data_IF_770512148928
#
_entry.id   IF_770512148928
#
_cell.length_a   1.000
_cell.length_b   1.000
_cell.length_c   1.000
_cell.angle_alpha   90.00
_cell.angle_beta   90.00
_cell.angle_gamma   90.00
#
_symmetry.space_group_name_H-M   'P 1'
#
loop_
_entity.id
_entity.type
_entity.pdbx_description
1 polymer ?
#
# COMPACT_ATOMS: atom_id res chain seq x y z
N UNK A 1 29.02 25.40 4.77
CA UNK A 1 29.57 24.46 4.06
C UNK A 1 28.56 23.06 3.95
N UNK A 2 28.29 22.25 4.33
CA UNK A 2 27.66 20.77 4.66
C UNK A 2 26.47 21.11 4.15
N UNK A 3 25.32 22.06 4.13
CA UNK A 3 24.46 22.39 3.58
C UNK A 3 24.65 22.69 2.20
N UNK A 4 25.58 23.58 1.54
CA UNK A 4 25.48 23.85 0.54
C UNK A 4 25.98 22.72 -0.33
N UNK A 5 27.03 21.51 0.30
CA UNK A 5 27.10 20.46 -0.54
C UNK A 5 25.74 19.71 -1.11
N UNK A 6 25.27 19.52 -0.23
CA UNK A 6 23.65 18.84 -0.03
C UNK A 6 22.92 18.98 -1.01
N UNK A 7 22.61 20.79 -0.91
CA UNK A 7 21.69 21.95 -1.62
C UNK A 7 22.57 21.06 -3.33
N UNK A 8 23.43 21.81 -3.12
CA UNK A 8 24.49 21.45 -4.66
C UNK A 8 24.36 19.78 -5.52
N UNK A 9 24.05 19.00 -5.08
CA UNK A 9 24.50 17.58 -5.38
C UNK A 9 22.68 17.29 -5.93
N UNK A 10 21.81 17.63 -4.85
CA UNK A 10 20.25 17.62 -4.73
C UNK A 10 19.84 18.60 -6.14
N UNK A 11 20.36 19.58 -6.44
CA UNK A 11 19.76 20.62 -7.33
C UNK A 11 20.64 19.76 -8.84
N UNK A 12 21.42 19.24 -8.48
CA UNK A 12 22.46 18.61 -9.46
C UNK A 12 21.33 17.29 -10.44
N UNK A 13 21.14 16.80 -9.33
CA UNK A 13 20.22 15.75 -9.67
C UNK A 13 19.17 15.89 -10.14
N UNK A 14 18.39 16.88 -9.74
CA UNK A 14 17.00 17.77 -10.18
C UNK A 14 17.13 18.34 -11.87
N UNK A 15 18.05 18.70 -12.13
CA UNK A 15 19.17 19.19 -13.28
C UNK A 15 19.11 17.77 -14.26
N UNK A 16 19.78 16.47 -13.89
CA UNK A 16 20.32 15.97 -14.83
C UNK A 16 19.21 15.20 -15.38
N UNK A 17 18.11 14.68 -14.31
CA UNK A 17 16.99 14.06 -14.76
C UNK A 17 16.03 15.13 -15.42
N UNK A 18 15.63 16.44 -15.08
CA UNK A 18 15.11 17.22 -16.30
C UNK A 18 15.42 17.16 -17.65
N UNK A 19 17.22 17.34 -17.81
CA UNK A 19 17.68 17.02 -19.06
C UNK A 19 17.48 15.74 -19.95
N UNK A 20 17.41 14.93 -18.83
CA UNK A 20 17.39 13.53 -19.60
C UNK A 20 16.29 13.10 -20.09
N UNK A 21 14.87 13.89 -19.40
CA UNK A 21 13.49 13.57 -19.69
C UNK A 21 13.27 14.44 -21.09
N UNK A 22 14.27 15.47 -21.38
CA UNK A 22 14.04 15.95 -22.76
C UNK A 22 14.24 14.84 -23.93
N UNK A 23 15.54 13.71 -23.48
CA UNK A 23 15.94 13.07 -24.80
C UNK A 23 15.66 12.12 -24.43
N UNK A 24 14.65 11.39 -23.65
CA UNK A 24 13.82 9.73 -23.59
C UNK A 24 12.72 9.40 -23.62
N UNK A 25 11.77 9.55 -24.77
CA UNK A 25 10.59 9.80 -24.92
C UNK A 25 10.36 7.94 -24.75
N UNK A 26 9.65 7.67 -24.04
CA UNK A 26 9.10 5.70 -24.07
C UNK A 26 9.75 4.93 -23.59
N UNK A 27 11.43 5.01 -22.41
CA UNK A 27 11.84 3.83 -21.91
C UNK A 27 10.96 3.67 -20.48
N UNK A 28 10.89 2.89 -20.06
CA UNK A 28 10.92 2.10 -18.11
C UNK A 28 11.78 3.57 -17.55
N UNK A 29 10.18 3.97 -16.87
CA UNK A 29 11.07 5.29 -16.43
C UNK A 29 11.90 5.08 -14.84
N UNK A 30 11.71 3.41 -14.58
CA UNK A 30 12.18 3.26 -13.53
C UNK A 30 13.85 3.30 -13.65
N UNK A 31 14.28 2.53 -14.95
CA UNK A 31 15.40 2.45 -15.57
C UNK A 31 16.20 3.72 -14.92
N UNK A 32 15.33 4.77 -16.22
CA UNK A 32 16.04 6.12 -16.42
C UNK A 32 15.96 6.86 -15.31
N UNK A 33 15.35 6.70 -13.75
CA UNK A 33 15.39 7.84 -12.72
C UNK A 33 17.04 6.34 -11.91
N UNK A 34 17.24 5.50 -12.03
CA UNK A 34 18.30 4.80 -12.17
C UNK A 34 19.53 5.19 -12.30
N UNK A 35 19.46 5.49 -13.40
CA UNK A 35 20.23 6.20 -14.14
C UNK A 35 20.80 7.59 -14.32
N UNK A 36 19.91 8.45 -13.92
CA UNK A 36 20.10 10.05 -13.55
C UNK A 36 20.78 9.87 -12.12
N UNK A 37 20.20 8.64 -11.06
CA UNK A 37 20.66 8.54 -9.37
C UNK A 37 21.95 8.54 -9.34
N UNK A 38 22.16 7.22 -10.37
CA UNK A 38 23.64 7.32 -10.55
C UNK A 38 24.47 7.47 -11.07
N UNK A 39 24.03 8.29 -12.23
CA UNK A 39 25.19 9.56 -12.88
C UNK A 39 25.42 10.89 -12.04
N UNK A 40 24.25 11.34 -11.34
CA UNK A 40 24.02 12.69 -10.40
C UNK A 40 25.20 11.72 -8.89
N UNK A 41 24.78 11.10 -8.39
CA UNK A 41 25.97 10.24 -7.34
C UNK A 41 26.89 10.06 -8.21
N UNK A 42 27.19 9.71 -8.88
CA UNK A 42 28.96 9.55 -9.98
C UNK A 42 29.42 10.62 -9.78
N UNK A 43 29.28 11.62 -10.33
CA UNK A 43 29.58 13.35 -10.25
C UNK A 43 29.76 13.87 -9.30
N UNK A 44 28.43 14.01 -8.16
CA UNK A 44 28.87 13.67 -6.98
C UNK A 44 29.79 13.51 -6.19
N UNK A 45 29.98 12.40 -6.28
CA UNK A 45 31.04 11.61 -5.37
C UNK A 45 32.49 11.83 -6.08
N UNK A 46 32.90 12.25 -7.56
CA UNK A 46 33.73 12.26 -7.93
C UNK A 46 33.94 14.26 -7.61
N UNK A 47 33.20 14.71 -7.64
CA UNK A 47 33.62 15.90 -7.51
C UNK A 47 33.63 16.80 -6.09
N UNK A 48 33.41 15.76 -4.96
CA UNK A 48 33.17 15.96 -3.40
C UNK A 48 34.35 15.32 -2.30
N UNK A 49 33.98 13.73 -3.10
CA UNK A 49 34.36 12.57 -2.32
C UNK A 49 36.07 12.58 -3.02
N UNK A 50 36.15 12.43 -4.11
CA UNK A 50 37.79 12.19 -4.45
C UNK A 50 38.30 12.82 -3.82
N UNK A 51 38.21 14.39 -4.11
CA UNK A 51 39.24 15.36 -3.56
C UNK A 51 39.34 15.34 -1.53
N UNK A 52 38.26 15.09 -1.90
CA UNK A 52 38.11 14.42 0.10
C UNK A 52 39.20 13.68 1.34
N UNK A 53 39.78 12.73 -0.05
CA UNK A 53 41.10 11.62 0.14
C UNK A 53 42.21 12.43 0.41
N UNK A 54 42.23 13.27 -0.64
CA UNK A 54 43.85 13.76 -0.31
C UNK A 54 43.65 15.41 0.53
N UNK A 55 43.17 15.75 0.35
CA UNK A 55 42.88 17.09 0.69
C UNK A 55 42.19 17.37 2.78
N UNK A 56 42.14 16.36 3.35
CA UNK A 56 41.67 16.38 4.63
C UNK A 56 39.98 17.06 4.71
N UNK A 57 39.21 16.68 3.84
CA UNK A 57 37.56 16.74 3.86
C UNK A 57 37.34 16.03 4.90
N UNK A 58 36.44 16.51 5.68
CA UNK A 58 35.60 15.36 6.53
C UNK A 58 35.05 14.48 5.60
N UNK A 59 34.50 13.08 6.25
CA UNK A 59 33.88 12.28 4.96
C UNK A 59 32.15 12.26 5.10
N UNK A 60 31.81 13.38 6.41
CA UNK A 60 30.73 13.94 6.49
C UNK A 60 30.06 14.34 5.49
N UNK A 61 30.91 15.56 4.23
CA UNK A 61 30.39 16.08 3.31
C UNK A 61 29.87 14.95 1.73
N UNK A 62 30.67 14.15 1.82
CA UNK A 62 30.51 13.13 1.26
C UNK A 62 29.47 12.25 1.23
N UNK A 63 28.70 12.04 2.73
CA UNK A 63 27.56 11.49 3.16
C UNK A 63 26.67 12.44 2.44
N UNK A 64 26.65 13.67 2.56
CA UNK A 64 25.70 14.67 2.75
C UNK A 64 25.73 14.51 0.90
N UNK A 65 26.35 15.07 0.41
CA UNK A 65 26.31 14.33 -1.45
C UNK A 65 25.46 13.67 -1.06
N UNK A 66 25.74 11.84 -0.99
CA UNK A 66 24.60 11.30 -1.51
C UNK A 66 23.71 11.20 -0.90
N UNK A 67 23.26 11.83 0.00
CA UNK A 67 22.14 12.01 0.64
C UNK A 67 21.50 12.95 -0.18
N UNK A 68 21.94 14.01 -0.59
CA UNK A 68 21.71 15.04 -1.26
C UNK A 68 21.20 14.29 -2.95
N UNK A 69 21.76 13.80 -3.31
CA UNK A 69 21.71 12.85 -4.79
C UNK A 69 20.26 12.21 -4.68
N UNK A 70 20.37 11.19 -3.33
CA UNK A 70 19.12 10.44 -3.37
C UNK A 70 17.86 11.56 -3.40
N UNK A 71 17.93 12.12 -2.33
CA UNK A 71 16.53 12.96 -2.23
C UNK A 71 16.27 13.90 -3.46
N UNK A 72 17.45 14.63 -3.97
CA UNK A 72 17.24 15.00 -5.46
C UNK A 72 16.35 13.85 -6.44
N UNK A 73 17.07 13.03 -6.93
CA UNK A 73 16.51 11.51 -7.16
C UNK A 73 14.77 11.46 -6.94
N UNK A 74 14.41 11.27 -5.55
CA UNK A 74 13.44 11.24 -4.98
C UNK A 74 12.67 12.35 -5.14
N UNK A 75 12.71 13.47 -5.17
CA UNK A 75 11.98 14.58 -4.86
C UNK A 75 11.73 14.37 -7.11
N UNK A 76 12.43 14.36 -7.75
CA UNK A 76 12.16 14.34 -9.03
C UNK A 76 11.78 13.04 -9.82
N UNK A 77 11.46 12.08 -9.55
CA UNK A 77 10.45 10.84 -9.66
C UNK A 77 8.97 11.11 -8.90
N UNK A 78 9.17 11.95 -7.82
CA UNK A 78 7.74 12.18 -7.18
C UNK A 78 7.00 13.04 -7.92
N UNK A 79 7.58 13.95 -8.80
CA UNK A 79 7.07 15.28 -9.13
C UNK A 79 6.33 15.27 -10.62
N UNK A 80 6.84 13.73 -10.88
CA UNK A 80 6.22 13.07 -12.43
C UNK A 80 5.18 11.81 -12.06
N UNK A 81 5.55 10.57 -11.31
CA UNK A 81 4.86 9.80 -10.99
C UNK A 81 4.05 9.62 -9.89
N UNK A 82 4.80 10.91 -9.05
CA UNK A 82 3.70 10.93 -7.78
C UNK A 82 4.31 10.40 -6.93
N UNK A 83 4.30 10.51 -5.46
CA UNK A 83 4.23 9.86 -4.24
C UNK A 83 3.41 8.37 -4.49
N UNK A 84 2.54 8.60 -4.72
CA UNK A 84 1.82 7.30 -4.23
C UNK A 84 1.20 7.10 -5.85
N UNK A 85 1.10 5.96 -6.23
CA UNK A 85 0.78 4.51 -7.12
C UNK A 85 -0.52 4.83 -6.70
N UNK A 86 -1.76 4.29 -8.06
CA UNK A 86 -3.31 4.05 -7.96
C UNK A 86 -3.14 3.07 -9.25
N UNK A 87 -2.62 2.53 -9.52
CA UNK A 87 -2.77 1.58 -10.80
C UNK A 87 -3.70 0.56 -10.84
N UNK A 88 -4.80 0.70 -10.16
CA UNK A 88 -6.25 -0.25 -10.27
C UNK A 88 -7.44 0.84 -9.64
N UNK A 89 -7.55 1.85 -10.52
CA UNK A 89 -8.83 2.47 -9.85
C UNK A 89 -9.45 1.79 -10.27
N UNK A 90 -11.24 1.86 -9.59
CA UNK A 90 -12.50 0.92 -9.62
C UNK A 90 -12.81 0.66 -11.28
N UNK A 91 -13.35 0.66 -11.98
CA UNK A 91 -14.01 0.54 -13.24
C UNK A 91 -14.96 1.59 -13.06
N UNK A 92 -15.74 1.99 -14.01
CA UNK A 92 -16.74 2.93 -13.99
C UNK A 92 -17.70 2.57 -13.88
N UNK A 93 -19.15 2.81 -12.50
CA UNK A 93 -20.11 2.48 -12.22
C UNK A 93 -19.86 1.28 -11.05
N UNK A 94 -18.77 0.95 -10.86
CA UNK A 94 -18.39 0.09 -9.78
C UNK A 94 -18.69 0.27 -8.58
N UNK A 95 -18.17 2.00 -8.08
CA UNK A 95 -18.77 2.40 -6.99
C UNK A 95 -20.22 2.73 -6.63
N UNK A 96 -20.79 3.38 -7.71
CA UNK A 96 -22.29 3.48 -7.70
C UNK A 96 -23.35 2.44 -7.44
N UNK A 97 -22.46 0.71 -8.28
CA UNK A 97 -23.11 -0.03 -7.88
C UNK A 97 -23.30 -0.87 -6.63
N UNK A 98 -22.25 -0.59 -6.35
CA UNK A 98 -21.55 -0.77 -4.44
C UNK A 98 -22.78 0.27 -3.36
N UNK A 99 -22.59 1.39 -3.56
CA UNK A 99 -23.55 2.26 -3.06
C UNK A 99 -25.28 1.69 -3.31
N UNK A 100 -25.62 1.27 -4.27
CA UNK A 100 -27.17 0.79 -4.28
C UNK A 100 -27.27 -0.10 -3.98
N UNK A 101 -26.56 -1.23 -4.04
CA UNK A 101 -26.42 -2.35 -2.80
C UNK A 101 -26.55 -2.43 -1.58
N UNK A 102 -25.86 -1.34 -1.17
CA UNK A 102 -25.65 -0.92 0.09
C UNK A 102 -27.21 0.57 0.36
N UNK A 103 -27.42 0.59 -0.23
CA UNK A 103 -28.79 1.76 0.07
C UNK A 103 -30.31 0.71 -0.47
N UNK A 104 -30.02 -0.39 -0.90
CA UNK A 104 -31.25 -1.44 -0.72
C UNK A 104 -31.28 -2.10 0.16
N UNK A 105 -30.26 -2.44 1.06
CA UNK A 105 -30.37 -3.06 1.81
C UNK A 105 -30.75 -2.32 3.79
N UNK A 106 -31.89 -2.99 4.24
CA UNK A 106 -32.18 -1.80 5.74
C UNK A 106 -30.93 -2.55 6.27
N UNK A 107 -29.87 -1.74 6.18
CA UNK A 107 -28.55 -2.03 7.37
C UNK A 107 -28.64 -1.65 8.72
N UNK A 108 -28.62 -2.16 9.64
CA UNK A 108 -28.41 -2.13 11.33
C UNK A 108 -26.90 -1.88 11.86
N UNK A 109 -26.78 -0.45 12.04
CA UNK A 109 -25.44 0.57 12.15
C UNK A 109 -25.44 0.16 13.84
N UNK A 110 -24.26 -1.09 14.04
CA UNK A 110 -24.38 -1.40 15.40
C UNK A 110 -23.39 0.06 16.21
N UNK A 111 -23.74 -0.07 17.66
CA UNK A 111 -23.00 1.15 18.28
C UNK A 111 -21.61 0.47 18.70
N UNK A 112 -20.90 1.80 17.86
CA UNK A 112 -19.36 1.50 18.51
C UNK A 112 -19.21 2.22 19.67
N UNK A 113 -18.23 0.76 20.96
CA UNK A 113 -18.31 1.32 22.32
C UNK A 113 -17.46 3.21 22.29
N UNK A 114 -17.64 3.34 23.40
CA UNK A 114 -17.45 5.20 23.42
C UNK A 114 -15.92 5.82 23.45
N UNK A 115 -14.78 4.61 24.04
CA UNK A 115 -13.71 4.86 23.63
C UNK A 115 -13.00 4.58 22.85
N UNK A 116 -13.54 3.58 21.68
CA UNK A 116 -12.61 3.21 20.35
C UNK A 116 -12.01 3.90 19.49
N UNK A 117 -13.10 5.25 19.29
CA UNK A 117 -12.16 6.28 18.31
C UNK A 117 -10.90 6.92 18.84
N UNK A 118 -11.02 6.84 20.48
CA UNK A 118 -9.86 7.62 21.18
C UNK A 118 -8.51 6.46 21.24
N UNK A 119 -8.85 5.61 21.37
CA UNK A 119 -7.83 4.31 21.41
C UNK A 119 -7.56 4.41 19.89
N UNK A 120 -8.32 3.71 18.74
CA UNK A 120 -7.97 3.82 17.10
C UNK A 120 -6.86 5.21 17.11
N UNK A 121 -7.02 6.75 17.73
CA UNK A 121 -6.11 7.15 17.36
C UNK A 121 -5.16 7.42 18.01
N UNK A 122 -5.38 7.52 19.25
CA UNK A 122 -3.61 7.47 20.16
C UNK A 122 -2.85 5.72 19.79
N UNK A 123 -3.12 4.81 19.60
CA UNK A 123 -2.60 3.58 19.32
C UNK A 123 -1.66 4.00 17.59
N UNK A 124 -2.80 4.78 16.80
CA UNK A 124 -2.24 5.53 14.96
C UNK A 124 -1.35 6.04 15.70
N UNK A 125 -1.56 6.91 16.28
CA UNK A 125 -0.55 8.12 16.47
C UNK A 125 0.60 7.81 17.03
N UNK A 126 0.87 6.77 18.23
CA UNK A 126 2.00 6.14 18.70
C UNK A 126 3.05 5.25 17.76
N UNK A 127 2.06 4.15 17.31
CA UNK A 127 2.46 3.80 16.03
C UNK A 127 3.25 4.31 15.19
N UNK A 128 2.85 5.54 14.61
CA UNK A 128 3.50 6.50 13.49
C UNK A 128 4.62 7.18 13.52
N UNK A 129 4.84 7.72 14.89
CA UNK A 129 5.86 8.27 15.94
C UNK A 129 7.25 6.83 15.76
N UNK A 130 6.53 6.25 16.57
CA UNK A 130 7.53 4.87 17.03
C UNK A 130 7.99 3.99 15.29
N UNK A 131 7.34 4.10 14.21
CA UNK A 131 7.49 3.28 12.83
C UNK A 131 7.93 4.71 11.95
N UNK A 132 8.05 5.92 12.23
CA UNK A 132 8.40 6.76 11.65
C UNK A 132 10.33 6.59 10.81
N UNK A 133 11.28 6.11 11.48
CA UNK A 133 12.35 5.51 11.02
C UNK A 133 12.31 4.58 10.31
N UNK A 134 11.51 3.39 10.83
CA UNK A 134 11.29 2.34 9.82
C UNK A 134 11.41 3.20 8.38
N UNK A 135 9.91 3.87 8.14
CA UNK A 135 9.39 4.57 6.64
C UNK A 135 10.41 4.72 5.99
N UNK A 136 11.79 5.53 7.01
CA UNK A 136 12.60 6.38 6.20
C UNK A 136 13.66 5.22 5.33
N UNK A 137 14.00 4.15 6.06
CA UNK A 137 14.37 3.02 5.57
C UNK A 137 13.63 2.17 4.33
N UNK A 138 12.41 1.62 4.46
CA UNK A 138 11.58 1.35 3.66
C UNK A 138 11.52 2.08 2.19
N UNK A 139 11.01 3.50 2.68
CA UNK A 139 11.02 4.08 1.56
C UNK A 139 12.33 4.17 0.29
N UNK A 140 13.32 4.07 1.33
CA UNK A 140 14.59 4.05 0.40
C UNK A 140 15.04 3.04 0.12
N UNK A 141 14.86 1.62 0.83
CA UNK A 141 14.62 0.38 -0.07
C UNK A 141 13.96 0.31 -0.84
N UNK A 142 12.98 0.68 -1.46
CA UNK A 142 11.62 0.35 -2.26
C UNK A 142 12.44 1.39 -3.53
N UNK A 143 12.80 2.70 -3.35
CA UNK A 143 13.09 3.74 -4.29
C UNK A 143 14.62 3.17 -4.74
N UNK A 144 15.47 2.47 -4.19
CA UNK A 144 16.60 2.19 -4.53
C UNK A 144 16.18 0.50 -5.21
N UNK A 145 15.44 -0.21 -4.64
CA UNK A 145 14.91 -1.22 -5.64
C UNK A 145 14.38 -0.85 -6.87
N UNK A 146 13.38 -0.10 -7.03
CA UNK A 146 13.39 0.80 -8.09
C UNK A 146 12.67 1.95 -8.32
N UNK A 147 13.49 2.92 -8.52
CA UNK A 147 12.75 4.39 -8.91
C UNK A 147 11.26 4.36 -9.17
N UNK A 148 10.39 5.07 -8.08
CA UNK A 148 9.23 5.40 -8.56
C UNK A 148 8.43 6.05 -7.49
N UNK A 149 6.84 5.68 -7.11
CA UNK A 149 6.03 6.05 -6.14
C UNK A 149 6.60 5.30 -4.56
N UNK A 150 6.91 5.63 -4.01
CA UNK A 150 6.63 4.97 -2.78
C UNK A 150 5.61 4.36 -1.82
N UNK A 151 4.38 4.93 -2.32
CA UNK A 151 3.05 4.70 -1.47
C UNK A 151 2.34 3.96 -2.73
N UNK A 152 2.01 3.19 -2.60
CA UNK A 152 0.53 2.17 -3.17
C UNK A 152 -0.75 2.34 -2.46
N UNK A 153 -1.83 2.80 -3.05
CA UNK A 153 -2.92 2.92 -2.97
C UNK A 153 -3.93 1.69 -3.39
N UNK A 154 -4.68 1.07 -2.73
CA UNK A 154 -5.90 0.28 -3.12
C UNK A 154 -7.33 0.64 -2.95
N UNK A 155 -7.69 0.85 -3.50
CA UNK A 155 -8.93 1.27 -3.56
C UNK A 155 -9.96 0.24 -3.17
N UNK A 156 -10.62 0.47 -1.80
CA UNK A 156 -11.21 -0.17 -0.57
C UNK A 156 -12.77 0.08 -0.71
N UNK A 157 -13.76 -0.87 -0.34
CA UNK A 157 -14.62 0.01 0.32
C UNK A 157 -14.76 0.05 2.28
N UNK A 158 -14.86 0.60 2.65
CA UNK A 158 -15.41 1.14 3.62
C UNK A 158 -16.57 1.11 4.73
N UNK A 159 -16.78 2.41 5.53
CA UNK A 159 -18.21 2.24 6.18
C UNK A 159 -19.36 2.79 5.29
N UNK A 160 -20.59 1.92 5.16
CA UNK A 160 -21.63 2.74 4.16
C UNK A 160 -21.53 2.13 3.14
N UNK A 161 -20.50 1.28 2.64
CA UNK A 161 -20.26 1.33 1.06
C UNK A 161 -19.58 1.94 0.31
N UNK A 162 -18.98 3.29 1.03
CA UNK A 162 -17.93 4.30 0.42
C UNK A 162 -16.32 4.04 0.15
N UNK A 163 -16.26 4.10 -0.99
CA UNK A 163 -14.84 3.47 -1.78
C UNK A 163 -13.77 4.48 -0.51
N UNK A 164 -12.78 4.62 -0.63
CA UNK A 164 -11.56 4.69 -0.18
C UNK A 164 -10.08 4.32 -0.64
N UNK A 165 -9.18 5.38 -0.43
CA UNK A 165 -8.14 4.86 -0.71
C UNK A 165 -6.95 4.12 0.25
N UNK A 166 -6.88 2.44 0.39
CA UNK A 166 -6.15 2.07 1.43
C UNK A 166 -4.95 2.43 1.36
N UNK A 167 -3.84 3.06 1.94
CA UNK A 167 -2.44 3.51 1.72
C UNK A 167 -1.23 2.65 2.38
N UNK A 168 -0.74 2.13 1.57
CA UNK A 168 0.23 0.70 1.50
C UNK A 168 1.41 1.43 1.05
N UNK A 169 2.65 0.43 1.78
CA UNK A 169 3.90 0.99 0.87
C UNK A 169 3.68 0.21 -0.31
N UNK A 170 4.62 0.41 -1.50
CA UNK A 170 4.65 -0.39 -2.38
C UNK A 170 5.51 -1.62 -2.65
N UNK A 171 4.82 -2.54 -2.79
CA UNK A 171 5.67 -4.31 -2.73
C UNK A 171 5.81 -5.01 -3.43
N UNK A 172 5.31 -4.08 -5.01
CA UNK A 172 5.37 -4.46 -6.29
C UNK A 172 5.74 -3.45 -7.27
N UNK A 173 6.38 -4.16 -8.32
CA UNK A 173 6.87 -3.59 -9.47
C UNK A 173 5.91 -2.14 -9.71
N UNK A 174 6.45 -0.95 -9.96
CA UNK A 174 5.20 -0.08 -10.66
C UNK A 174 4.78 -0.68 -12.05
N UNK A 175 3.08 0.17 -12.09
CA UNK A 175 2.30 -0.74 -12.98
C UNK A 175 1.89 -1.82 -12.68
N UNK A 176 2.42 -2.80 -11.69
CA UNK A 176 1.71 -4.40 -12.01
C UNK A 176 0.33 -4.92 -11.91
N UNK A 177 -0.36 -4.00 -12.04
CA UNK A 177 -1.65 -4.23 -12.05
C UNK A 177 -2.51 -3.67 -13.09
N UNK A 178 -1.23 -3.27 -13.81
CA UNK A 178 -2.12 -2.35 -14.95
C UNK A 178 -2.35 -3.06 -16.00
N UNK A 179 -2.09 -3.91 -16.77
CA UNK A 179 -2.29 -4.66 -17.17
C UNK A 179 -3.67 -6.08 -17.16
N UNK A 180 -3.10 -6.56 -15.99
CA UNK A 180 -4.15 -7.52 -15.18
C UNK A 180 -5.03 -7.70 -14.33
N UNK A 181 -5.22 -6.35 -13.46
CA UNK A 181 -5.84 -5.45 -12.80
C UNK A 181 -5.60 -5.94 -11.47
N UNK A 182 -6.38 -6.44 -10.25
CA UNK A 182 -6.59 -6.59 -9.07
C UNK A 182 -6.55 -8.32 -9.18
N UNK A 183 -5.65 -9.12 -9.41
CA UNK A 183 -5.62 -10.39 -9.06
C UNK A 183 -4.57 -10.72 -8.08
N UNK A 184 -4.96 -12.18 -6.98
CA UNK A 184 -4.27 -12.34 -6.01
C UNK A 184 -2.90 -12.27 -6.42
N UNK A 185 -1.88 -12.11 -5.41
CA UNK A 185 -0.65 -12.30 -5.99
C UNK A 185 0.14 -13.48 -5.06
N UNK A 186 0.12 -14.91 -6.01
CA UNK A 186 0.76 -16.10 -5.53
C UNK A 186 2.44 -16.27 -4.82
N UNK A 187 2.64 -17.12 -4.10
CA UNK A 187 3.62 -17.09 -3.58
C UNK A 187 4.70 -16.95 -4.97
N UNK A 188 6.07 -16.56 -4.94
CA UNK A 188 6.87 -16.04 -6.03
C UNK A 188 6.37 -15.05 -7.33
N UNK A 189 5.11 -14.21 -7.25
CA UNK A 189 4.85 -13.72 -8.27
C UNK A 189 6.36 -12.63 -8.45
N UNK A 190 6.58 -12.65 -9.54
CA UNK A 190 7.45 -11.86 -10.21
C UNK A 190 7.05 -10.65 -9.88
N UNK A 191 6.41 -10.01 -10.26
CA UNK A 191 6.26 -8.70 -9.55
C UNK A 191 6.63 -8.05 -8.44
N UNK A 192 6.68 -8.84 -7.55
CA UNK A 192 7.21 -8.36 -6.36
C UNK A 192 8.10 -8.04 -6.47
N UNK A 193 8.78 -6.98 -5.46
CA UNK A 193 9.94 -6.57 -5.22
C UNK A 193 10.91 -7.47 -4.21
N UNK A 194 12.30 -7.52 -4.26
CA UNK A 194 13.02 -8.24 -3.06
C UNK A 194 12.60 -7.82 -1.52
N UNK A 195 12.44 -6.55 -1.57
CA UNK A 195 12.21 -5.82 -0.58
C UNK A 195 10.73 -5.79 -0.02
N UNK A 196 10.03 -6.07 -1.09
CA UNK A 196 8.42 -6.07 -0.92
C UNK A 196 8.03 -7.27 -0.13
N UNK A 197 8.93 -8.70 -0.59
CA UNK A 197 9.06 -9.77 -0.25
C UNK A 197 8.82 -9.81 1.62
N UNK A 198 9.70 -8.84 1.93
CA UNK A 198 10.11 -8.87 3.59
C UNK A 198 9.18 -8.45 3.92
N UNK A 199 8.92 -6.81 3.30
CA UNK A 199 7.95 -6.20 4.02
C UNK A 199 6.66 -7.08 3.78
N UNK A 200 6.09 -7.65 3.19
CA UNK A 200 4.59 -8.26 3.11
C UNK A 200 4.45 -9.66 4.38
N UNK A 201 5.93 -10.14 4.42
CA UNK A 201 6.22 -11.18 5.24
C UNK A 201 5.65 -10.65 6.50
N UNK A 202 6.41 -9.51 6.97
CA UNK A 202 6.58 -8.66 8.33
C UNK A 202 4.85 -7.72 7.74
N UNK A 203 4.13 -7.70 7.37
CA UNK A 203 2.86 -6.56 7.26
C UNK A 203 3.44 -5.33 7.51
N UNK A 204 4.73 -5.06 7.03
CA UNK A 204 5.46 -3.57 7.49
C UNK A 204 4.92 -2.77 6.05
N UNK A 205 4.23 -3.40 4.87
CA UNK A 205 4.06 -2.62 3.86
C UNK A 205 2.49 -2.02 4.19
N UNK A 206 1.69 -2.16 5.16
CA UNK A 206 0.43 -1.98 6.06
C UNK A 206 0.72 -0.53 7.01
N UNK A 207 1.88 -0.27 7.02
CA UNK A 207 2.28 0.68 7.78
C UNK A 207 1.36 2.05 7.72
N UNK A 208 1.21 2.31 6.40
CA UNK A 208 0.51 3.73 5.77
C UNK A 208 -0.97 3.36 6.21
N UNK A 209 -1.13 2.38 6.72
CA UNK A 209 -2.57 2.32 6.68
C UNK A 209 -3.43 3.17 8.05
N UNK A 210 -2.12 3.48 9.50
CA UNK A 210 -2.32 4.05 9.91
C UNK A 210 -2.48 5.32 9.79
N UNK A 211 -2.24 5.95 8.03
CA UNK A 211 -2.88 7.32 8.48
C UNK A 211 -4.29 7.22 7.86
N UNK A 212 -4.45 6.05 7.78
CA UNK A 212 -6.38 5.95 6.99
C UNK A 212 -6.80 5.37 8.49
N UNK A 213 -6.74 5.28 9.56
CA UNK A 213 -6.49 5.21 11.01
C UNK A 213 -6.99 6.63 11.35
N UNK A 214 -6.18 7.51 11.61
CA UNK A 214 -6.41 8.89 11.74
C UNK A 214 -7.19 9.88 10.90
N UNK A 215 -6.88 9.48 9.40
CA UNK A 215 -8.04 10.62 8.60
C UNK A 215 -9.48 9.86 9.11
N UNK A 216 -9.59 8.93 9.73
CA UNK A 216 -11.11 8.50 9.92
C UNK A 216 -12.08 7.07 8.87
N UNK A 217 -10.96 6.70 7.98
CA UNK A 217 -11.69 5.96 6.85
C UNK A 217 -11.09 4.42 7.63
N UNK A 218 -10.83 4.23 8.37
CA UNK A 218 -10.21 2.75 8.88
C UNK A 218 -10.72 3.15 10.33
N UNK A 219 -10.58 1.66 11.27
CA UNK A 219 -10.09 1.47 12.25
C UNK A 219 -9.09 0.68 12.77
N UNK A 220 -8.35 1.25 13.98
CA UNK A 220 -7.17 -0.30 13.95
C UNK A 220 -8.08 -2.02 14.08
N UNK A 221 -9.58 -2.29 14.65
CA UNK A 221 -9.76 -3.23 14.63
C UNK A 221 -11.28 -3.34 13.98
N UNK A 222 -11.51 -4.06 12.84
CA UNK A 222 -12.09 -3.68 12.26
C UNK A 222 -12.42 -4.98 10.64
N UNK A 223 -13.92 -5.18 10.15
CA UNK A 223 -13.36 -6.15 8.89
C UNK A 223 -12.61 -5.92 7.77
N UNK A 224 -11.77 -6.75 7.18
CA UNK A 224 -10.81 -6.56 6.54
C UNK A 224 -11.03 -5.31 5.46
N UNK A 225 -10.00 -4.38 4.90
CA UNK A 225 -11.22 -3.89 3.59
C UNK A 225 -10.68 -5.00 1.94
N UNK A 226 -11.76 -4.49 1.69
CA UNK A 226 -11.60 -5.76 0.28
C UNK A 226 -11.63 -4.58 -0.74
N UNK A 227 -11.43 -5.20 -2.11
CA UNK A 227 -10.78 -4.65 -3.09
C UNK A 227 -12.19 -4.14 -3.65
N UNK A 228 -12.73 -2.67 -4.03
CA UNK A 228 -13.94 -2.11 -4.60
C UNK A 228 -14.42 -3.66 -5.60
N UNK A 229 -13.94 -4.06 -6.43
CA UNK A 229 -13.75 -5.41 -7.70
C UNK A 229 -14.61 -6.07 -7.28
N UNK A 230 -13.59 -6.56 -5.94
CA UNK A 230 -14.03 -8.17 -5.30
C UNK A 230 -15.60 -7.51 -4.47
N UNK A 231 -15.58 -6.91 -3.63
CA UNK A 231 -16.48 -6.35 -3.89
C UNK A 231 -18.29 -6.12 -4.24
N UNK A 232 -17.79 -5.50 -5.46
CA UNK A 232 -19.17 -5.39 -6.42
C UNK A 232 -19.12 -6.82 -6.73
N UNK A 233 -18.82 -7.61 -6.90
CA UNK A 233 -18.83 -9.25 -7.48
C UNK A 233 -19.49 -10.11 -6.28
N UNK A 234 -18.62 -9.36 -4.62
CA UNK A 234 -19.56 -10.62 -3.57
C UNK A 234 -20.82 -9.99 -3.74
N UNK A 235 -21.28 -8.79 -4.01
CA UNK A 235 -22.98 -8.20 -3.55
C UNK A 235 -23.55 -8.44 -4.80
N UNK A 236 -23.19 -9.32 -5.80
CA UNK A 236 -24.07 -9.56 -6.65
C UNK A 236 -24.04 -11.11 -6.45
N UNK A 237 -23.30 -11.76 -5.82
CA UNK A 237 -23.69 -13.22 -5.02
C UNK A 237 -24.30 -13.56 -4.11
N UNK A 238 -23.69 -12.23 -2.92
CA UNK A 238 -24.24 -12.66 -1.58
C UNK A 238 -24.61 -11.06 -1.30
N UNK A 239 -25.65 -10.64 -1.64
CA UNK A 239 -26.12 -9.57 -0.91
C UNK A 239 -25.94 -8.96 0.60
N UNK A 240 -26.14 -9.92 1.13
CA UNK A 240 -25.83 -9.89 2.67
C UNK A 240 -24.54 -9.00 3.39
N UNK A 241 -23.25 -9.20 2.41
CA UNK A 241 -22.22 -9.18 2.45
C UNK A 241 -22.30 -7.89 2.47
N UNK A 242 -22.52 -6.69 2.67
CA UNK A 242 -23.22 -5.34 3.19
C UNK A 242 -23.06 -4.93 4.10
N UNK A 243 -22.94 -6.35 5.16
CA UNK A 243 -23.35 -6.09 6.28
C UNK A 243 -22.31 -5.52 7.45
N UNK A 244 -21.18 -6.01 6.28
CA UNK A 244 -19.66 -5.91 7.44
C UNK A 244 -19.10 -4.34 6.81
N UNK A 245 -20.06 -3.63 6.23
CA UNK A 245 -19.79 -2.60 5.99
C UNK A 245 -20.29 -1.23 6.66
N UNK A 246 -20.81 -1.58 7.94
CA UNK A 246 -21.73 -1.12 8.89
C UNK A 246 -21.06 -0.44 10.00
N UNK A 247 -19.51 -0.76 9.94
CA UNK A 247 -18.40 -0.09 10.69
C UNK A 247 -16.98 0.27 10.05
N UNK A 248 -16.23 0.72 10.41
CA UNK A 248 -14.84 1.12 9.62
C UNK A 248 -14.39 0.12 9.93
N UNK A 249 -13.41 -0.26 8.22
CA UNK A 249 -13.10 -1.48 8.04
C UNK A 249 -11.66 -1.05 9.04
N UNK A 250 -11.26 -2.61 9.08
CA UNK A 250 -9.75 -2.98 10.55
C UNK A 250 -8.76 -3.06 9.86
N UNK A 251 -7.54 -2.46 10.46
CA UNK A 251 -6.70 -2.98 9.92
C UNK A 251 -6.09 -4.45 10.47
N UNK A 252 -6.39 -4.84 11.74
CA UNK A 252 -6.74 -5.86 12.72
C UNK A 252 -8.34 -6.49 12.62
N UNK A 253 -8.37 -7.96 12.00
CA UNK A 253 -9.81 -8.74 11.97
C UNK A 253 -9.49 -9.76 12.61
N UNK A 254 -10.63 -10.55 13.14
CA UNK A 254 -11.13 -12.02 13.63
C UNK A 254 -10.39 -12.88 12.28
N UNK A 255 -10.79 -11.98 10.79
CA UNK A 255 -10.48 -13.57 9.72
C UNK A 255 -9.03 -13.50 9.49
N UNK A 256 -8.07 -12.66 10.26
CA UNK A 256 -6.69 -12.56 10.05
C UNK A 256 -6.21 -13.74 10.88
N UNK A 257 -6.45 -13.54 11.86
CA UNK A 257 -5.74 -14.65 12.57
C UNK A 257 -6.19 -15.99 12.40
N UNK A 258 -7.19 -16.62 11.97
CA UNK A 258 -7.92 -18.03 11.26
C UNK A 258 -7.63 -18.22 10.13
N UNK A 259 -7.54 -17.51 9.02
CA UNK A 259 -7.36 -18.43 7.92
C UNK A 259 -7.44 -16.60 6.73
N UNK A 260 -6.33 -17.34 6.00
CA UNK A 260 -6.23 -16.09 4.64
C UNK A 260 -7.46 -16.53 3.37
N UNK A 261 -7.01 -17.58 2.91
CA UNK A 261 -8.02 -18.16 1.82
C UNK A 261 -9.08 -18.59 2.20
N UNK A 262 -10.83 -17.95 2.53
CA UNK A 262 -11.84 -18.53 3.20
C UNK A 262 -12.75 -17.81 1.89
N UNK A 263 -13.98 -18.34 1.93
CA UNK A 263 -15.41 -18.33 0.91
C UNK A 263 -15.70 -16.90 1.50
N UNK A 264 -15.91 -15.79 0.09
CA UNK A 264 -17.17 -14.33 1.13
C UNK A 264 -18.08 -15.04 1.95
N UNK A 265 -19.01 -15.94 2.41
CA UNK A 265 -19.49 -16.39 3.24
C UNK A 265 -19.15 -16.74 4.82
N UNK A 266 -18.25 -17.22 4.65
CA UNK A 266 -17.36 -17.36 5.89
C UNK A 266 -16.28 -17.00 6.69
N UNK A 267 -16.24 -15.37 5.83
CA UNK A 267 -15.84 -14.02 5.73
C UNK A 267 -16.67 -13.47 6.54
N UNK A 268 -17.98 -13.28 5.71
CA UNK A 268 -18.98 -12.39 6.50
C UNK A 268 -19.32 -13.56 7.75
N UNK A 269 -18.93 -14.30 7.98
CA UNK A 269 -19.45 -15.51 9.67
C UNK A 269 -18.51 -14.59 10.08
N UNK A 270 -17.04 -14.63 10.01
CA UNK A 270 -16.26 -14.01 10.98
C UNK A 270 -16.73 -12.47 10.90
N UNK A 271 -16.86 -11.97 10.76
CA UNK A 271 -17.03 -10.28 10.29
C UNK A 271 -18.09 -10.37 11.38
N UNK A 272 -19.25 -10.59 11.34
CA UNK A 272 -20.59 -10.64 11.79
C UNK A 272 -20.49 -10.88 13.59
N UNK A 273 -19.58 -12.42 13.78
CA UNK A 273 -18.88 -12.48 15.24
C UNK A 273 -18.61 -10.55 15.02
N UNK A 274 -17.43 -10.41 15.22
CA UNK A 274 -16.96 -9.12 15.18
C UNK A 274 -17.85 -8.17 15.37
N UNK A 275 -19.21 -7.70 14.93
CA UNK A 275 -20.19 -7.04 14.96
C UNK A 275 -20.78 -6.99 15.83
N UNK A 276 -21.07 -8.55 16.34
CA UNK A 276 -21.96 -8.43 17.47
C UNK A 276 -21.09 -8.77 19.12
N UNK A 277 -19.93 -8.47 18.63
CA UNK A 277 -19.01 -8.55 20.00
C UNK A 277 -18.23 -7.71 20.54
N UNK A 278 -18.04 -6.60 19.40
CA UNK A 278 -16.94 -5.23 19.72
C UNK A 278 -17.05 -4.95 21.20
N UNK A 279 -15.81 -4.86 21.24
CA UNK A 279 -16.08 -3.84 22.83
C UNK A 279 -14.36 -3.50 22.47
N UNK A 280 -14.20 -2.36 23.15
CA UNK A 280 -12.57 -2.15 23.61
C UNK A 280 -11.84 -3.11 24.05
N UNK A 281 -12.19 -4.00 24.90
CA UNK A 281 -11.45 -5.50 25.64
C UNK A 281 -11.20 -6.18 24.74
N UNK A 282 -11.98 -6.54 23.64
CA UNK A 282 -12.32 -7.68 22.62
C UNK A 282 -11.31 -6.87 21.06
N UNK A 283 -11.29 -5.67 21.41
CA UNK A 283 -10.24 -5.02 20.34
C UNK A 283 -8.72 -4.45 20.49
N UNK A 284 -8.56 -5.19 21.67
CA UNK A 284 -7.19 -4.83 22.54
C UNK A 284 -6.93 -6.13 22.31
N UNK A 285 -7.65 -6.96 22.21
CA UNK A 285 -7.13 -8.79 22.55
C UNK A 285 -6.99 -8.98 20.99
N UNK A 286 -7.93 -8.47 20.07
CA UNK A 286 -7.80 -8.95 18.84
C UNK A 286 -6.12 -7.97 18.24
N UNK A 287 -6.10 -6.98 18.61
CA UNK A 287 -4.61 -6.30 17.99
C UNK A 287 -3.45 -7.02 18.68
N UNK A 288 -2.93 -7.45 20.05
CA UNK A 288 -2.41 -8.26 21.02
C UNK A 288 -2.35 -9.51 19.71
N UNK A 289 -3.05 -10.44 19.54
CA UNK A 289 -3.38 -11.45 18.58
C UNK A 289 -2.48 -11.43 17.48
N UNK A 290 -2.82 -10.13 16.39
CA UNK A 290 -2.39 -9.65 15.71
C UNK A 290 -1.20 -9.20 15.35
N UNK A 291 -0.21 -8.88 16.40
CA UNK A 291 1.07 -8.55 16.52
C UNK A 291 1.87 -10.07 16.91
N UNK A 292 1.23 -10.48 18.06
CA UNK A 292 1.67 -11.70 18.00
C UNK A 292 1.88 -12.95 16.88
N UNK A 293 0.72 -12.85 15.72
CA UNK A 293 0.94 -13.80 15.21
C UNK A 293 1.53 -13.12 13.62
N UNK A 294 2.18 -11.87 13.31
CA UNK A 294 3.32 -11.20 12.89
C UNK A 294 3.98 -11.53 13.25
N UNK A 295 4.78 -11.67 14.37
CA UNK A 295 6.03 -11.93 14.80
C UNK A 295 6.39 -13.41 14.84
N UNK A 296 5.14 -14.28 15.26
CA UNK A 296 5.37 -15.61 14.95
C UNK A 296 5.67 -16.40 13.69
N UNK A 297 5.34 -15.24 12.53
CA UNK A 297 5.31 -15.64 10.90
C UNK A 297 3.69 -16.13 10.74
N UNK A 298 3.38 -16.53 9.58
CA UNK A 298 2.08 -17.44 8.96
C UNK A 298 2.33 -19.01 9.84
N UNK A 299 0.97 -19.03 10.28
CA UNK A 299 0.49 -20.69 10.18
C UNK A 299 0.85 -21.77 9.18
N UNK A 300 1.75 -22.91 9.12
CA UNK A 300 1.40 -23.86 7.89
C UNK A 300 0.12 -23.77 7.45
N UNK A 301 -0.12 -23.56 6.24
CA UNK A 301 -1.03 -23.76 5.59
C UNK A 301 -1.60 -25.17 5.63
N UNK A 302 -2.45 -25.81 6.25
CA UNK A 302 -3.30 -26.66 5.85
C UNK A 302 -3.67 -27.02 4.34
N UNK A 303 -3.27 -27.45 3.86
CA UNK A 303 -3.35 -28.04 2.13
C UNK A 303 -4.51 -27.92 1.83
N UNK A 304 -5.33 -27.52 1.44
CA UNK A 304 -6.80 -27.24 0.53
C UNK A 304 -6.62 -26.11 0.14
N UNK A 305 -6.83 -25.37 -0.98
CA UNK A 305 -7.87 -24.51 -1.79
C UNK A 305 -6.84 -24.25 -3.03
N UNK A 306 -6.81 -25.40 -3.93
CA UNK A 306 -5.94 -24.67 -5.26
C UNK A 306 -7.09 -23.40 -6.32
N UNK A 307 -6.45 -22.41 -6.15
CA UNK A 307 -6.72 -21.72 -7.62
C UNK A 307 -7.81 -22.45 -8.13
N UNK A 308 -9.03 -21.93 -8.19
CA UNK A 308 -10.09 -21.15 -9.71
C UNK A 308 -9.54 -20.49 -9.94
N UNK A 309 -9.15 -20.72 -11.13
CA UNK A 309 -8.21 -19.35 -12.24
C UNK A 309 -9.63 -18.71 -12.47
N UNK A 310 -9.59 -16.66 -12.53
CA UNK A 310 -10.50 -16.32 -13.00
C UNK A 310 -10.04 -16.12 -14.35
N UNK A 311 -11.66 -16.89 -14.88
CA UNK A 311 -11.50 -16.80 -16.28
C UNK A 311 -11.98 -16.22 -17.31
N UNK A 312 -11.39 -15.06 -18.00
CA UNK A 312 -11.94 -14.42 -19.10
C UNK A 312 -13.62 -14.44 -19.64
N UNK A 313 -14.27 -13.77 -19.05
CA UNK A 313 -15.70 -14.41 -19.76
C UNK A 313 -15.97 -13.46 -21.10
N UNK A 314 -15.92 -15.04 -21.81
CA UNK A 314 -15.91 -15.35 -22.81
C UNK A 314 -17.62 -14.30 -23.49
N UNK A 315 -17.46 -13.40 -24.00
CA UNK A 315 -18.97 -12.62 -24.28
C UNK A 315 -18.76 -11.48 -25.74
N UNK A 316 -17.54 -11.78 -26.55
CA UNK A 316 -17.38 -10.82 -28.18
C UNK A 316 -18.33 -11.95 -28.79
N UNK A 317 -19.53 -11.81 -29.11
CA UNK A 317 -19.90 -12.17 -30.93
C UNK A 317 -21.32 -12.24 -30.53
N UNK A 318 -22.06 -11.30 -31.25
CA UNK A 318 -23.25 -11.52 -32.40
C UNK A 318 -24.38 -10.88 -31.33
N UNK A 319 -25.00 -9.62 -31.70
CA UNK A 319 -26.42 -9.23 -32.47
C UNK A 319 -25.97 -8.77 -33.40
N UNK A 320 -26.55 -9.11 -34.90
CA UNK A 320 -26.09 -8.43 -36.09
C UNK A 320 -27.72 -7.67 -36.44
N UNK A 321 -27.93 -7.16 -37.04
CA UNK A 321 -28.94 -6.33 -37.19
C UNK A 321 -30.46 -7.03 -37.51
N UNK A 322 -31.90 -6.57 -36.81
CA UNK A 322 -32.64 -6.22 -37.31
C UNK A 322 -33.84 -5.17 -36.65
#
# INVERSE_FOLDING_TARGET
>A
MGVLVFMASLLLSVLIVAASRRSVPGRDPARTYRGCVLASGGLTTSVWWLPSLDHGIPPRYALLAVAGAFLGGVLTTTTVVGLVEDNAPPPVGVRERILRHHASRCLVYPREPRMKRALDVTVALIGLVVTLPLWLVIACLIWLEEPGPILFTKNAVGKGGITFRQFKFRSMTYEAERLTGPVASPAGDPRMLRCGRWLRRWHLDELPELLNVLGGTMSLVGPRPLRAVLVDRYLEKLPEFADRHTVRPGIACIAQIQQYHISPADRLRKDRVYLRRMSVGFDVWLLWHAVVTTVRGPRPEGEAALTEPVTPTEGADNVISC
#
